data_IF_171391232196
#
_entry.id   IF_171391232196
#
_cell.length_a   1.000
_cell.length_b   1.000
_cell.length_c   1.000
_cell.angle_alpha   90.00
_cell.angle_beta   90.00
_cell.angle_gamma   90.00
#
_symmetry.space_group_name_H-M   'P 1'
#
loop_
_entity.id
_entity.type
_entity.pdbx_description
1 polymer ?
#
# COMPACT_ATOMS: atom_id res chain seq x y z
N UNK A 1 25.75 15.17 -6.39
CA UNK A 1 24.32 15.72 -6.65
C UNK A 1 23.94 14.88 -5.44
N UNK A 2 22.91 15.56 -4.87
CA UNK A 2 21.57 14.83 -3.91
C UNK A 2 20.65 13.78 -4.35
N UNK A 3 20.25 13.49 -3.95
CA UNK A 3 19.25 12.55 -5.07
C UNK A 3 18.02 13.43 -4.72
N UNK A 4 16.97 14.01 -5.99
CA UNK A 4 15.77 14.82 -5.79
C UNK A 4 14.31 13.11 -5.73
N UNK A 5 14.10 13.53 -4.53
CA UNK A 5 13.36 12.27 -4.49
C UNK A 5 11.97 13.21 -4.79
N UNK A 6 10.72 12.39 -5.70
CA UNK A 6 9.36 12.57 -5.72
C UNK A 6 9.22 13.29 -4.47
N UNK A 7 8.18 14.27 -5.04
CA UNK A 7 7.14 14.60 -3.90
C UNK A 7 6.06 13.10 -3.65
N UNK A 8 5.88 13.49 -1.89
CA UNK A 8 4.99 13.03 -1.36
C UNK A 8 3.36 13.51 -0.73
N UNK A 9 2.65 12.84 -0.68
CA UNK A 9 1.44 13.90 0.18
C UNK A 9 1.25 12.87 1.76
N UNK A 10 1.54 13.40 2.35
CA UNK A 10 1.50 12.76 3.88
C UNK A 10 0.42 12.59 4.38
N UNK A 11 0.14 11.12 4.56
CA UNK A 11 -1.47 10.99 5.58
C UNK A 11 -1.30 9.68 6.16
N UNK A 12 0.16 8.83 6.30
CA UNK A 12 0.49 7.99 7.07
C UNK A 12 0.59 8.57 8.46
N UNK A 13 0.16 7.79 9.33
CA UNK A 13 0.34 7.96 10.99
C UNK A 13 1.81 7.60 10.80
N UNK A 14 2.82 8.15 10.98
CA UNK A 14 4.09 7.83 10.93
C UNK A 14 4.85 8.83 12.24
N UNK A 15 6.14 8.22 12.32
CA UNK A 15 6.48 6.78 12.48
C UNK A 15 5.64 6.04 12.95
N UNK A 16 5.60 4.87 12.14
CA UNK A 16 5.06 3.40 12.90
C UNK A 16 5.93 3.08 14.12
N UNK A 17 5.08 2.32 15.01
CA UNK A 17 5.69 1.90 16.46
C UNK A 17 6.81 0.63 16.12
N UNK A 18 7.61 0.51 16.81
CA UNK A 18 8.33 -0.24 16.95
C UNK A 18 8.41 -1.55 18.23
N UNK A 19 7.91 -2.55 18.40
CA UNK A 19 7.54 -2.87 19.35
C UNK A 19 7.86 -4.42 20.06
N UNK A 20 8.80 -4.52 21.52
CA UNK A 20 9.16 -5.53 21.42
C UNK A 20 7.77 -6.86 21.42
N UNK A 21 8.24 -7.92 21.01
CA UNK A 21 7.52 -9.52 21.15
C UNK A 21 7.97 -10.69 21.74
N UNK A 22 8.47 -9.81 23.26
CA UNK A 22 8.94 -10.75 24.18
C UNK A 22 8.01 -11.84 24.78
N UNK A 23 7.25 -11.79 24.70
CA UNK A 23 6.17 -13.05 24.99
C UNK A 23 6.63 -14.14 23.64
N UNK A 24 6.21 -13.99 22.02
CA UNK A 24 7.21 -14.89 21.46
C UNK A 24 8.46 -15.13 21.34
N UNK A 25 9.04 -13.97 21.54
CA UNK A 25 10.83 -14.51 21.84
C UNK A 25 11.07 -15.56 22.97
N UNK A 26 10.40 -15.42 24.15
CA UNK A 26 10.42 -16.29 25.32
C UNK A 26 10.34 -17.63 24.94
N UNK A 27 8.83 -18.11 23.98
CA UNK A 27 8.13 -18.87 24.02
C UNK A 27 9.67 -19.59 22.77
N UNK A 28 9.73 -19.43 21.74
CA UNK A 28 11.06 -19.49 20.79
C UNK A 28 12.47 -19.97 21.14
N UNK A 29 12.58 -19.65 22.32
CA UNK A 29 14.07 -19.38 23.44
C UNK A 29 14.81 -18.50 22.33
N UNK A 30 14.99 -17.97 21.40
CA UNK A 30 15.87 -17.41 20.27
C UNK A 30 16.19 -15.94 20.50
N UNK A 31 16.57 -15.28 19.19
CA UNK A 31 16.67 -13.46 19.52
C UNK A 31 15.23 -13.01 20.13
N UNK A 32 15.42 -11.92 20.07
CA UNK A 32 15.21 -10.66 20.44
C UNK A 32 13.84 -10.52 19.18
N UNK A 33 12.86 -10.37 19.45
CA UNK A 33 11.87 -10.50 17.86
C UNK A 33 11.25 -9.08 18.02
N UNK A 34 11.03 -8.07 17.03
CA UNK A 34 10.07 -7.11 17.43
C UNK A 34 9.34 -7.06 15.84
N UNK A 35 8.27 -6.15 15.69
CA UNK A 35 7.54 -5.86 15.01
C UNK A 35 7.30 -4.45 15.28
N UNK A 36 7.39 -4.16 13.60
CA UNK A 36 7.16 -3.17 13.20
C UNK A 36 5.35 -2.56 12.44
N UNK A 37 5.20 -1.92 13.55
CA UNK A 37 3.49 -1.63 13.58
C UNK A 37 3.09 -1.44 12.14
N UNK A 38 3.18 -1.78 10.62
CA UNK A 38 2.94 -1.03 9.86
C UNK A 38 1.38 -1.23 9.43
N UNK A 39 0.62 -2.24 10.34
CA UNK A 39 -0.77 -1.69 10.40
C UNK A 39 -1.47 -0.63 10.73
N UNK A 40 -0.35 0.23 11.57
CA UNK A 40 -0.87 1.17 12.04
C UNK A 40 -0.72 2.34 11.21
N UNK A 41 -0.56 2.77 10.59
CA UNK A 41 -0.71 3.19 8.94
C UNK A 41 -1.70 4.26 9.05
N UNK A 42 -2.93 4.06 9.68
CA UNK A 42 -3.89 4.47 9.99
C UNK A 42 -4.92 4.57 8.42
N UNK A 43 -4.76 4.81 7.04
CA UNK A 43 -5.94 5.05 6.08
C UNK A 43 -6.54 3.53 5.82
N UNK A 44 -7.51 3.92 6.17
CA UNK A 44 -8.83 2.86 6.14
C UNK A 44 -7.96 0.77 6.87
N UNK A 45 -7.90 1.04 8.31
CA UNK A 45 -7.72 0.24 8.92
C UNK A 45 -5.97 -0.45 8.80
N UNK A 46 -5.08 0.94 8.04
CA UNK A 46 -3.56 0.63 7.81
C UNK A 46 -3.13 -0.05 7.09
N UNK A 47 -1.57 -0.73 7.18
CA UNK A 47 -0.84 -1.76 6.20
C UNK A 47 -0.22 -1.13 5.53
N UNK A 48 1.00 -1.55 4.57
CA UNK A 48 2.07 -1.40 4.15
C UNK A 48 1.89 -0.69 2.90
N UNK A 49 0.29 -0.77 1.96
CA UNK A 49 0.27 0.09 1.33
C UNK A 49 0.07 1.86 1.01
N UNK A 50 -0.38 1.78 2.43
CA UNK A 50 -0.19 3.46 2.85
C UNK A 50 0.68 4.17 2.73
N UNK A 51 2.02 3.62 3.04
CA UNK A 51 3.21 4.37 2.65
C UNK A 51 3.46 4.73 1.22
N UNK A 52 3.17 3.09 0.36
CA UNK A 52 3.73 3.54 -1.12
C UNK A 52 2.33 4.46 -2.06
N UNK A 53 1.54 4.63 -1.17
CA UNK A 53 0.57 5.60 -2.13
C UNK A 53 0.26 6.85 -1.03
N UNK A 54 1.38 7.45 -0.22
CA UNK A 54 1.69 8.61 -0.17
C UNK A 54 2.55 9.31 -1.55
N UNK A 55 3.23 8.22 -1.98
CA UNK A 55 4.05 8.60 -3.35
C UNK A 55 3.61 8.54 -4.37
N UNK A 56 2.36 7.66 -4.31
CA UNK A 56 1.66 7.25 -5.90
C UNK A 56 0.24 7.89 -6.33
N UNK A 57 -0.34 8.69 -4.54
CA UNK A 57 -1.30 9.81 -4.59
C UNK A 57 -0.18 11.03 -5.68
N UNK A 58 0.33 11.84 -5.04
CA UNK A 58 1.15 12.36 -5.25
C UNK A 58 1.86 12.32 -6.76
N UNK A 59 2.03 11.32 -7.17
CA UNK A 59 2.13 11.63 -8.74
C UNK A 59 1.08 11.83 -9.57
N UNK A 60 -0.42 10.80 -9.18
CA UNK A 60 -1.34 10.72 -9.75
C UNK A 60 -1.94 12.37 -10.00
N UNK A 61 -2.05 13.35 -8.72
CA UNK A 61 -2.09 14.18 -8.70
C UNK A 61 -1.11 15.44 -9.92
N UNK A 62 0.06 15.02 -9.72
CA UNK A 62 1.33 16.03 -10.93
C UNK A 62 0.34 15.78 -11.97
N UNK A 63 0.48 14.42 -12.39
CA UNK A 63 -0.36 14.14 -14.04
C UNK A 63 -1.89 14.51 -13.59
N UNK A 64 -2.48 15.06 -13.02
CA UNK A 64 -3.57 15.91 -13.04
C UNK A 64 -4.87 15.01 -13.54
N UNK A 65 -4.70 13.59 -12.43
CA UNK A 65 -5.92 12.54 -12.77
C UNK A 65 -6.73 12.84 -11.80
N UNK A 66 -7.35 12.17 -12.39
CA UNK A 66 -9.14 12.43 -12.06
C UNK A 66 -9.55 10.92 -11.35
N UNK A 67 -9.11 10.15 -12.07
CA UNK A 67 -9.71 8.77 -11.65
C UNK A 67 -8.64 7.71 -11.00
N UNK A 68 -8.76 6.74 -9.97
CA UNK A 68 -7.21 5.88 -9.86
C UNK A 68 -8.05 4.53 -10.75
N UNK A 69 -7.15 4.11 -10.87
CA UNK A 69 -7.57 2.71 -11.71
C UNK A 69 -6.61 1.19 -11.14
N UNK A 70 -7.59 0.51 -10.39
CA UNK A 70 -6.33 -0.34 -9.89
C UNK A 70 -6.63 -1.78 -10.04
N UNK A 71 -5.97 -2.98 -10.10
CA UNK A 71 -6.70 -4.13 -9.69
C UNK A 71 -5.85 -5.21 -8.58
N UNK A 72 -6.73 -6.58 -8.16
CA UNK A 72 -6.23 -7.27 -7.47
C UNK A 72 -7.06 -8.39 -6.74
N UNK A 73 -6.84 -9.00 -5.56
CA UNK A 73 -7.73 -10.51 -5.31
C UNK A 73 -9.28 -9.74 -4.52
N UNK A 74 -10.19 -9.73 -4.59
CA UNK A 74 -11.31 -9.70 -3.90
C UNK A 74 -10.89 -8.99 -3.21
N UNK A 75 -10.63 -9.57 -1.75
CA UNK A 75 -10.28 -9.22 -0.39
C UNK A 75 -8.79 -8.33 -0.28
N UNK A 76 -8.30 -7.91 -1.42
CA UNK A 76 -7.35 -7.21 -1.45
C UNK A 76 -6.36 -5.43 -0.78
N UNK A 77 -6.07 -5.60 0.33
CA UNK A 77 -5.73 -4.66 1.10
C UNK A 77 -5.16 -3.57 0.13
N UNK A 78 -4.23 -3.60 -0.99
CA UNK A 78 -4.18 -2.78 -1.66
C UNK A 78 -5.06 -1.83 -2.40
N UNK A 79 -6.18 -2.59 -3.03
CA UNK A 79 -7.71 -2.29 -3.56
C UNK A 79 -8.15 -1.54 -2.49
N UNK A 80 -8.18 -1.74 -1.10
CA UNK A 80 -9.00 -0.89 0.05
C UNK A 80 -8.12 0.01 0.11
N UNK A 81 -7.09 0.13 0.58
CA UNK A 81 -6.53 1.27 0.73
C UNK A 81 -6.07 2.01 -0.61
N UNK A 82 -6.33 1.42 -1.88
CA UNK A 82 -6.52 2.80 -2.79
C UNK A 82 -7.46 3.35 -3.17
N UNK A 83 -9.10 2.31 -2.87
CA UNK A 83 -10.14 3.01 -2.91
C UNK A 83 -10.42 3.96 -1.66
N UNK A 84 -9.53 4.04 -0.35
CA UNK A 84 -9.45 4.86 0.42
C UNK A 84 -8.93 6.02 0.20
N UNK A 85 -7.79 5.78 -0.54
CA UNK A 85 -7.19 7.07 -0.91
C UNK A 85 -7.67 8.24 -1.91
N UNK A 86 -8.17 7.16 -2.47
CA UNK A 86 -9.35 7.92 -3.43
C UNK A 86 -10.06 8.43 -3.28
N UNK A 87 -11.08 8.14 -2.60
CA UNK A 87 -12.16 8.74 -1.68
C UNK A 87 -11.96 9.94 -0.88
N UNK A 88 -10.32 9.75 0.12
CA UNK A 88 -10.27 10.59 1.03
C UNK A 88 -9.12 12.24 -0.09
N UNK A 89 -8.95 11.83 -1.13
CA UNK A 89 -8.55 13.05 -2.06
C UNK A 89 -9.02 12.95 -3.48
N UNK A 90 -10.48 13.02 -3.19
CA UNK A 90 -11.77 13.26 -4.22
C UNK A 90 -10.84 12.75 -6.15
N UNK A 91 -10.47 11.47 -5.87
CA UNK A 91 -10.50 10.62 -7.31
C UNK A 91 -11.76 9.78 -7.17
N UNK A 92 -12.38 9.64 -8.28
CA UNK A 92 -13.12 8.14 -8.79
C UNK A 92 -12.45 6.83 -8.59
N UNK A 93 -12.84 6.09 -7.92
CA UNK A 93 -11.94 4.63 -7.94
C UNK A 93 -12.31 3.81 -8.91
N UNK A 94 -12.00 3.33 -9.45
CA UNK A 94 -12.25 1.92 -10.68
C UNK A 94 -11.33 0.68 -10.11
N UNK A 95 -11.92 -0.62 -9.24
CA UNK A 95 -11.08 -1.72 -8.99
C UNK A 95 -11.59 -3.00 -10.05
N UNK A 96 -10.29 -3.25 -10.20
CA UNK A 96 -10.86 -4.73 -11.01
C UNK A 96 -10.39 -6.37 -10.44
N UNK A 97 -11.47 -6.82 -9.58
CA UNK A 97 -11.29 -7.62 -8.55
C UNK A 97 -10.87 -8.99 -9.45
N UNK A 98 -10.05 -10.08 -8.90
CA UNK A 98 -10.13 -11.44 -9.41
C UNK A 98 -10.93 -12.35 -8.26
N UNK A 99 -12.05 -12.81 -8.79
CA UNK A 99 -12.67 -13.49 -8.04
C UNK A 99 -14.37 -13.40 -8.67
N UNK A 100 -15.49 -14.11 -7.88
CA UNK A 100 -16.58 -13.73 -7.72
C UNK A 100 -17.15 -12.69 -6.96
N UNK A 101 -18.25 -12.04 -7.24
CA UNK A 101 -18.53 -11.36 -6.07
C UNK A 101 -19.55 -12.13 -5.46
N UNK A 102 -19.39 -12.33 -4.40
CA UNK A 102 -20.39 -12.90 -3.30
C UNK A 102 -21.98 -11.76 -3.18
N UNK A 103 -22.88 -12.64 -2.28
CA UNK A 103 -24.53 -11.92 -2.39
C UNK A 103 -24.26 -10.91 -1.58
N UNK A 104 -23.29 -11.06 -0.64
CA UNK A 104 -23.51 -9.90 0.82
C UNK A 104 -21.96 -9.62 0.77
N UNK A 105 -21.01 -8.36 0.28
CA UNK A 105 -19.84 -7.69 0.60
C UNK A 105 -19.29 -8.23 2.19
N UNK A 106 -18.29 -8.87 2.05
CA UNK A 106 -17.45 -8.31 3.06
C UNK A 106 -16.04 -7.70 3.52
N UNK A 107 -15.15 -7.33 4.66
CA UNK A 107 -14.35 -7.18 4.90
C UNK A 107 -13.54 -5.89 4.01
N UNK A 108 -12.49 -6.19 2.92
CA UNK A 108 -12.00 -5.52 2.22
C UNK A 108 -13.26 -4.83 1.17
N UNK A 109 -13.87 -5.70 0.90
CA UNK A 109 -14.45 -5.74 -0.31
C UNK A 109 -16.24 -4.53 -0.17
N UNK A 110 -16.33 -4.76 1.34
CA UNK A 110 -17.35 -4.12 1.65
C UNK A 110 -16.94 -3.06 1.68
N UNK A 111 -15.98 -2.78 2.02
CA UNK A 111 -14.59 -1.53 2.67
C UNK A 111 -14.76 -0.62 1.51
N UNK A 112 -14.25 -1.51 0.03
CA UNK A 112 -14.39 -0.84 -1.20
C UNK A 112 -15.63 -0.30 -1.80
N UNK A 113 -16.71 -0.60 -1.60
CA UNK A 113 -17.76 -0.24 -2.06
C UNK A 113 -18.26 1.16 -0.95
N UNK A 114 -17.96 0.89 0.19
CA UNK A 114 -18.43 2.12 1.21
C UNK A 114 -17.71 3.90 0.62
N UNK A 115 -16.13 2.92 0.36
CA UNK A 115 -15.49 4.49 -0.21
C UNK A 115 -15.71 4.68 -1.55
N UNK A 116 -16.85 3.87 -2.34
CA UNK A 116 -17.38 4.11 -3.47
C UNK A 116 -16.53 3.85 -4.76
N UNK A 117 -15.85 3.28 -4.61
CA UNK A 117 -15.00 2.47 -5.83
C UNK A 117 -16.06 1.58 -6.74
N UNK A 118 -15.69 1.61 -7.94
CA UNK A 118 -16.37 1.03 -8.89
C UNK A 118 -15.88 -0.40 -9.04
N UNK A 119 -16.41 -1.43 -8.65
CA UNK A 119 -16.25 -3.15 -8.91
C UNK A 119 -16.25 -3.55 -9.77
N UNK A 120 -15.06 -3.82 -10.76
CA UNK A 120 -15.61 -4.67 -12.08
C UNK A 120 -14.79 -6.07 -11.39
N UNK A 121 -15.69 -7.13 -11.47
CA UNK A 121 -15.42 -8.53 -11.21
C UNK A 121 -14.87 -9.16 -12.30
N UNK A 122 -13.66 -9.92 -12.24
CA UNK A 122 -13.35 -11.04 -13.28
C UNK A 122 -12.80 -12.56 -12.98
N UNK A 123 -13.16 -13.28 -13.35
CA UNK A 123 -12.88 -14.91 -13.19
C UNK A 123 -11.53 -15.31 -12.98
N UNK A 124 -10.61 -14.48 -13.15
CA UNK A 124 -8.98 -14.73 -13.48
C UNK A 124 -8.03 -13.72 -13.32
N UNK A 125 -7.01 -14.06 -13.33
CA UNK A 125 -6.05 -13.20 -13.31
C UNK A 125 -5.07 -12.46 -14.62
N UNK A 126 -5.48 -13.37 -15.48
CA UNK A 126 -5.31 -13.24 -17.11
C UNK A 126 -6.48 -11.99 -17.44
N UNK A 127 -7.36 -12.64 -17.17
CA UNK A 127 -8.83 -11.32 -17.87
C UNK A 127 -8.67 -10.00 -16.41
N UNK A 128 -8.75 -10.03 -15.55
CA UNK A 128 -7.89 -8.67 -14.44
C UNK A 128 -6.94 -8.02 -15.73
N UNK A 129 -6.14 -8.42 -15.79
CA UNK A 129 -4.95 -7.49 -16.03
C UNK A 129 -5.22 -6.51 -17.67
N UNK A 130 -6.03 -7.51 -18.48
CA UNK A 130 -6.94 -7.07 -19.85
C UNK A 130 -7.77 -6.10 -19.49
N UNK A 131 -8.52 -6.50 -18.53
CA UNK A 131 -9.90 -5.51 -18.37
C UNK A 131 -9.65 -4.45 -17.78
N UNK A 132 -8.19 -3.80 -17.11
CA UNK A 132 -7.63 -3.16 -16.50
C UNK A 132 -7.36 -2.12 -17.37
N UNK A 133 -6.56 -2.79 -18.40
CA UNK A 133 -6.17 -2.08 -19.77
C UNK A 133 -6.90 -1.48 -20.94
N UNK A 134 -8.01 -2.20 -21.01
CA UNK A 134 -9.48 -1.67 -21.63
C UNK A 134 -10.02 -0.89 -20.39
N UNK A 135 -10.33 -0.45 -19.19
CA UNK A 135 -11.13 0.09 -18.61
C UNK A 135 -9.79 1.46 -18.83
N UNK A 136 -8.34 1.48 -18.79
CA UNK A 136 -7.50 2.76 -18.76
C UNK A 136 -8.18 3.26 -19.89
N UNK A 137 -7.99 2.18 -21.10
CA UNK A 137 -7.96 3.11 -22.64
C UNK A 137 -9.17 3.51 -23.06
N UNK A 138 -10.06 2.56 -22.17
CA UNK A 138 -11.36 3.41 -22.29
C UNK A 138 -11.79 5.11 -21.69
N UNK A 139 -11.13 4.74 -20.76
CA UNK A 139 -11.29 6.33 -19.66
C UNK A 139 -10.51 7.59 -20.40
N UNK A 140 -9.21 6.88 -20.81
CA UNK A 140 -8.61 8.25 -21.61
C UNK A 140 -9.32 8.61 -22.79
N UNK A 141 -9.74 7.74 -23.72
CA UNK A 141 -10.56 8.30 -25.02
C UNK A 141 -11.64 8.79 -24.21
N UNK A 142 -12.30 8.37 -23.27
CA UNK A 142 -13.54 9.31 -23.49
C UNK A 142 -13.01 11.11 -22.57
N UNK A 143 -11.67 11.22 -22.19
CA UNK A 143 -11.03 12.29 -21.81
C UNK A 143 -10.86 12.26 -20.65
N UNK A 144 -11.37 11.57 -19.63
CA UNK A 144 -10.93 11.02 -18.08
C UNK A 144 -9.33 10.96 -18.48
N UNK A 145 -9.31 11.41 -16.88
CA UNK A 145 -7.60 11.62 -16.47
C UNK A 145 -7.19 10.48 -15.78
N UNK A 146 -7.25 9.02 -16.20
CA UNK A 146 -6.82 8.07 -15.67
C UNK A 146 -5.38 7.88 -14.93
N UNK A 147 -5.38 7.88 -13.17
CA UNK A 147 -3.85 6.87 -13.43
C UNK A 147 -3.96 5.53 -12.68
N UNK A 148 -3.05 4.53 -13.45
CA UNK A 148 -3.00 3.51 -13.16
C UNK A 148 -2.78 2.87 -12.12
N UNK A 149 -2.82 2.83 -11.04
CA UNK A 149 -1.77 2.73 -9.72
C UNK A 149 -1.60 1.44 -9.72
N UNK A 150 -0.15 0.85 -10.27
CA UNK A 150 0.49 -0.53 -9.89
C UNK A 150 -0.07 -1.59 -9.29
N UNK A 151 -0.09 -2.80 -9.29
CA UNK A 151 -0.69 -3.93 -8.71
C UNK A 151 0.39 -3.74 -6.98
N UNK A 152 -0.25 -3.97 -5.94
CA UNK A 152 0.23 -3.91 -5.03
C UNK A 152 0.88 -2.70 -4.61
N UNK A 153 0.93 -1.49 -5.43
CA UNK A 153 1.88 -0.27 -5.28
C UNK A 153 2.73 -1.01 -5.72
N UNK A 154 3.59 -1.13 -6.35
CA UNK A 154 4.78 -1.84 -6.49
C UNK A 154 5.44 -1.00 -8.05
N UNK A 155 6.01 0.06 -8.30
CA UNK A 155 6.76 0.90 -9.04
C UNK A 155 7.53 1.04 -8.64
N UNK A 156 8.93 1.66 -9.06
CA UNK A 156 9.70 2.82 -8.29
C UNK A 156 9.25 4.01 -7.58
N UNK A 157 8.29 4.33 -8.12
CA UNK A 157 7.65 5.58 -7.09
C UNK A 157 7.03 5.26 -5.89
N UNK A 158 6.37 3.98 -6.16
CA UNK A 158 5.55 3.28 -5.13
C UNK A 158 6.55 2.34 -4.05
N UNK A 159 7.72 2.03 -4.13
CA UNK A 159 9.04 1.69 -3.91
C UNK A 159 9.37 2.40 -2.93
N UNK A 160 9.77 3.45 -2.83
CA UNK A 160 10.46 4.75 -1.86
C UNK A 160 9.44 4.80 -0.67
N UNK A 161 8.25 4.30 -0.52
CA UNK A 161 7.42 4.05 0.47
C UNK A 161 7.73 3.47 1.30
N UNK A 162 8.55 2.30 1.04
CA UNK A 162 9.63 1.65 2.23
C UNK A 162 11.32 1.90 1.81
N UNK A 163 11.79 2.38 1.12
CA UNK A 163 13.17 3.52 1.19
C UNK A 163 13.05 4.14 2.40
N UNK A 164 12.16 4.96 2.42
CA UNK A 164 11.75 5.97 3.61
C UNK A 164 11.46 4.94 4.71
N UNK A 165 10.59 3.80 4.78
CA UNK A 165 10.91 3.08 5.82
C UNK A 165 11.91 2.33 6.69
N UNK A 166 12.70 1.87 6.04
CA UNK A 166 14.23 1.41 6.42
C UNK A 166 14.89 3.01 6.86
N UNK A 167 14.83 4.17 6.10
CA UNK A 167 15.56 5.61 7.00
C UNK A 167 14.58 5.76 8.40
N UNK A 168 13.38 5.06 8.14
CA UNK A 168 12.49 5.57 9.81
C UNK A 168 12.71 4.57 10.88
N UNK A 169 13.09 3.13 10.86
CA UNK A 169 13.62 1.98 11.30
C UNK A 169 15.25 2.24 11.53
N UNK A 170 15.69 2.82 10.65
CA UNK A 170 17.06 3.06 11.41
C UNK A 170 17.42 4.15 12.51
N UNK A 171 16.40 4.95 12.52
CA UNK A 171 16.70 5.82 13.23
C UNK A 171 15.40 5.68 14.82
N UNK A 172 14.75 4.53 14.59
CA UNK A 172 14.02 3.81 15.65
C UNK A 172 15.08 3.56 16.63
N UNK A 173 14.78 4.00 17.74
CA UNK A 173 15.60 3.24 18.82
C UNK A 173 14.54 1.49 19.34
N UNK A 174 14.81 0.66 19.14
CA UNK A 174 14.65 -0.37 19.78
C UNK A 174 13.79 -0.68 21.23
N UNK A 175 14.25 -0.06 22.06
CA UNK A 175 13.95 0.11 23.44
C UNK A 175 14.45 1.42 24.11
N UNK A 176 14.23 1.80 25.71
CA UNK A 176 14.71 2.66 25.83
C UNK A 176 16.29 2.66 26.45
N UNK A 177 17.01 3.26 26.24
CA UNK A 177 18.36 3.90 26.32
C UNK A 177 19.12 3.06 25.89
N UNK A 178 18.56 2.30 24.57
CA UNK A 178 19.45 2.16 22.91
C UNK A 178 19.87 3.01 22.71
N UNK A 179 21.55 2.87 22.01
CA UNK A 179 21.98 3.90 21.07
C UNK A 179 21.22 3.37 19.22
N UNK A 180 20.87 4.48 18.66
CA UNK A 180 20.22 4.49 17.22
C UNK A 180 20.93 3.49 16.45
N UNK A 181 22.91 3.03 16.63
CA UNK A 181 23.23 2.58 15.60
C UNK A 181 23.77 1.28 16.41
N UNK A 182 23.11 0.81 17.63
CA UNK A 182 23.43 -0.57 18.51
C UNK A 182 21.98 -1.25 18.50
N UNK A 183 20.80 -0.95 17.05
CA UNK A 183 19.52 -1.22 17.27
C UNK A 183 19.25 -1.63 15.65
N UNK A 184 20.08 -1.92 14.62
CA UNK A 184 19.74 -2.72 13.84
C UNK A 184 20.08 -3.92 14.07
N UNK A 185 19.01 -4.33 13.14
CA UNK A 185 18.03 -5.71 13.29
C UNK A 185 18.98 -6.81 12.34
N UNK A 186 19.61 -7.85 13.12
CA UNK A 186 20.38 -8.62 12.51
C UNK A 186 19.59 -9.27 11.10
N UNK A 187 18.18 -9.63 11.36
CA UNK A 187 17.11 -10.18 10.28
C UNK A 187 15.97 -8.93 10.14
N UNK A 188 15.71 -8.90 8.97
CA UNK A 188 14.18 -8.17 8.30
C UNK A 188 13.33 -9.06 7.74
N UNK A 189 12.13 -9.58 8.11
CA UNK A 189 11.46 -10.48 7.52
C UNK A 189 9.82 -10.08 7.05
N UNK A 190 9.71 -9.91 6.26
CA UNK A 190 8.45 -9.66 5.59
C UNK A 190 7.47 -10.30 4.76
N UNK A 191 6.03 -10.41 4.59
CA UNK A 191 5.23 -10.90 3.83
C UNK A 191 5.88 -10.34 2.04
N UNK A 192 6.37 -11.04 0.98
CA UNK A 192 6.27 -10.11 -0.08
C UNK A 192 5.31 -11.23 -1.31
N UNK A 193 5.02 -10.42 -1.79
CA UNK A 193 3.95 -10.97 -2.86
C UNK A 193 4.18 -10.25 -4.56
N UNK A 194 3.73 -8.62 -4.68
CA UNK A 194 3.91 -7.76 -5.74
C UNK A 194 5.69 -7.62 -6.00
N UNK A 195 6.63 -7.72 -5.02
CA UNK A 195 7.93 -7.14 -4.72
C UNK A 195 8.22 -4.95 -4.10
N UNK A 196 7.24 -4.79 -4.77
CA UNK A 196 7.89 -3.57 -3.97
C UNK A 196 7.83 -3.22 -2.38
N UNK A 197 7.47 -4.25 -1.41
CA UNK A 197 8.33 -3.89 -0.46
C UNK A 197 9.15 -4.52 -0.32
N UNK A 198 9.96 -5.40 -1.16
CA UNK A 198 10.85 -5.42 -0.94
C UNK A 198 12.51 -5.08 -1.96
N UNK A 199 12.07 -3.97 -2.64
CA UNK A 199 12.49 -3.39 -3.31
C UNK A 199 13.11 -2.07 -3.16
N UNK A 200 12.24 -1.96 -2.08
CA UNK A 200 12.46 -0.35 -1.40
C UNK A 200 13.01 -0.59 0.00
#
# INVERSE_FOLDING_TARGET
MTPKYPEKITFAHLPTPLEEMQRLGKHLGGPRLFIKRDDQTGLAFGGNKTRKLEFLVAEAREQSAETLISGGAMQSNHCRQTAAAAARFGFECTLVLTGELPDKPSANLLLDELFGAKIVAVPDRKDRDRILQEIFDTAVAEGKKPYLVPYGGSSPTGALGYAFAMEELMRQKPYEGSEPSQGCPDWIIFGTSSGGTHAG
#
